data_IF_647973713907
#
_entry.id   IF_647973713907
#
_cell.length_a   1.000
_cell.length_b   1.000
_cell.length_c   1.000
_cell.angle_alpha   90.00
_cell.angle_beta   90.00
_cell.angle_gamma   90.00
#
_symmetry.space_group_name_H-M   'P 1'
#
loop_
_entity.id
_entity.type
_entity.pdbx_description
1 polymer ?
#
# COMPACT_ATOMS: atom_id res chain seq x y z
N UNK A 1 -10.24 10.72 7.20
CA UNK A 1 -10.88 9.65 8.06
C UNK A 1 -9.28 8.34 7.62
N UNK A 2 -9.00 8.00 9.34
CA UNK A 2 -7.83 7.08 9.58
C UNK A 2 -8.12 5.89 10.00
N UNK A 3 -7.26 4.65 9.76
CA UNK A 3 -7.22 3.44 9.79
C UNK A 3 -5.95 2.57 9.78
N UNK A 4 -6.24 1.55 10.49
CA UNK A 4 -5.04 0.98 10.86
C UNK A 4 -5.29 -0.51 10.45
N UNK A 5 -4.46 -1.22 9.44
CA UNK A 5 -4.90 -2.23 8.41
C UNK A 5 -3.46 -3.74 9.29
N UNK A 6 -3.93 -4.61 9.21
CA UNK A 6 -2.74 -5.73 9.15
C UNK A 6 -2.39 -6.14 8.05
N UNK A 7 -1.32 -6.64 7.74
CA UNK A 7 -1.07 -6.73 6.34
C UNK A 7 0.20 -7.63 6.59
N UNK A 8 0.60 -9.09 5.94
CA UNK A 8 1.18 -10.46 5.77
C UNK A 8 1.85 -9.97 4.36
N UNK A 9 3.09 -9.57 4.14
CA UNK A 9 3.67 -9.66 2.99
C UNK A 9 4.86 -11.23 2.67
N UNK A 10 4.75 -11.89 2.07
CA UNK A 10 5.42 -12.96 1.78
C UNK A 10 7.09 -12.68 1.25
N UNK A 11 8.28 -12.78 1.91
CA UNK A 11 9.25 -12.75 1.52
C UNK A 11 9.42 -14.36 0.16
N UNK A 12 11.00 -13.51 -0.42
CA UNK A 12 11.23 -14.93 -1.05
C UNK A 12 11.58 -15.95 -0.65
N UNK A 13 12.03 -16.42 0.49
CA UNK A 13 12.39 -17.31 1.21
C UNK A 13 11.12 -18.23 2.03
N UNK A 14 9.94 -17.78 1.10
CA UNK A 14 8.76 -18.28 1.80
C UNK A 14 8.57 -17.72 3.49
N UNK A 15 9.35 -16.91 4.03
CA UNK A 15 8.78 -16.37 5.31
C UNK A 15 7.63 -15.07 4.92
N UNK A 16 7.09 -15.21 6.02
CA UNK A 16 6.02 -14.82 5.91
C UNK A 16 6.52 -12.93 6.86
N UNK A 17 6.39 -11.59 6.78
CA UNK A 17 6.24 -10.58 7.92
C UNK A 17 5.25 -9.90 7.71
N UNK A 18 4.46 -9.36 8.98
CA UNK A 18 3.65 -8.72 9.51
C UNK A 18 4.26 -6.97 9.23
N UNK A 19 2.83 -6.27 8.54
CA UNK A 19 3.05 -4.67 8.29
C UNK A 19 2.01 -4.07 8.43
N UNK A 20 1.96 -3.21 9.65
CA UNK A 20 1.27 -2.40 10.03
C UNK A 20 1.14 -1.28 8.59
N UNK A 21 -0.36 -1.32 7.83
CA UNK A 21 -0.98 -0.39 7.48
C UNK A 21 -1.20 0.50 7.82
N UNK A 22 -1.13 2.05 8.21
CA UNK A 22 -2.00 3.28 8.37
C UNK A 22 -2.28 3.70 6.91
N UNK A 23 -3.83 4.36 7.02
CA UNK A 23 -4.65 4.27 5.86
C UNK A 23 -5.45 5.39 5.81
N UNK A 24 -4.59 6.86 5.24
CA UNK A 24 -5.38 8.19 5.49
C UNK A 24 -6.24 8.62 4.08
N UNK A 25 -7.18 8.87 3.93
CA UNK A 25 -8.23 8.74 3.23
C UNK A 25 -8.41 10.27 2.79
N UNK A 26 -7.91 10.78 1.49
CA UNK A 26 -8.32 12.11 1.26
C UNK A 26 -9.12 12.61 -0.29
N UNK A 27 -9.27 13.32 -0.56
CA UNK A 27 -10.44 13.67 -1.31
C UNK A 27 -10.42 12.51 -2.57
N UNK A 28 -9.50 12.13 -3.33
CA UNK A 28 -9.23 11.43 -4.39
C UNK A 28 -7.84 10.30 -4.15
N UNK A 29 -7.15 10.23 -3.34
CA UNK A 29 -6.14 9.46 -3.21
C UNK A 29 -6.47 8.62 -1.52
N UNK A 30 -5.73 7.73 -1.24
CA UNK A 30 -4.93 7.61 -0.43
C UNK A 30 -3.78 7.86 -0.12
N UNK A 31 -3.39 8.18 1.36
CA UNK A 31 -1.68 7.94 1.55
C UNK A 31 -1.31 6.50 2.69
N UNK A 32 -0.80 5.94 2.55
CA UNK A 32 -0.70 4.16 3.16
C UNK A 32 0.57 4.57 3.79
N UNK A 33 0.97 4.39 5.11
CA UNK A 33 2.26 4.49 5.68
C UNK A 33 2.12 2.81 6.04
N UNK A 34 3.12 2.25 5.13
CA UNK A 34 3.44 0.98 5.78
C UNK A 34 4.70 1.05 6.49
N UNK A 35 4.48 0.09 8.16
CA UNK A 35 5.37 -0.02 8.71
C UNK A 35 5.62 -1.30 9.17
N UNK A 36 6.66 -2.31 9.29
CA UNK A 36 7.08 -3.70 9.76
C UNK A 36 8.51 -4.45 10.43
N UNK A 37 8.67 -5.18 9.48
CA UNK A 37 9.53 -6.21 9.75
C UNK A 37 11.12 -5.33 9.69
N UNK A 38 11.86 -5.42 10.57
CA UNK A 38 13.33 -4.85 9.93
C UNK A 38 13.44 -3.19 10.44
N UNK A 39 12.36 -2.83 11.11
CA UNK A 39 12.18 -0.90 11.22
C UNK A 39 12.05 -0.87 9.53
N UNK A 40 11.53 -1.73 8.66
CA UNK A 40 10.77 -1.29 6.80
C UNK A 40 9.61 -0.15 7.22
N UNK A 41 9.95 0.69 6.95
CA UNK A 41 8.86 2.14 6.86
C UNK A 41 9.05 2.77 5.41
N UNK A 42 7.79 2.72 4.61
CA UNK A 42 7.70 3.38 3.32
C UNK A 42 6.36 3.60 3.06
N UNK A 43 5.98 5.03 2.47
CA UNK A 43 5.02 5.90 2.13
C UNK A 43 4.77 5.71 1.05
N UNK A 44 3.20 5.34 0.75
CA UNK A 44 2.50 5.09 -0.86
C UNK A 44 1.50 6.02 -1.00
N UNK A 45 1.26 6.60 -2.07
CA UNK A 45 0.08 6.73 -2.89
C UNK A 45 -0.47 6.04 -3.28
N UNK A 46 -1.97 5.87 -2.98
CA UNK A 46 -2.75 5.42 -4.01
C UNK A 46 -4.10 5.98 -4.83
N UNK A 47 -4.33 6.02 -5.80
CA UNK A 47 -5.08 6.95 -6.16
C UNK A 47 -5.81 6.06 -7.74
N UNK A 48 -7.15 6.28 -7.73
CA UNK A 48 -7.87 5.38 -8.89
C UNK A 48 -8.09 6.32 -10.00
N UNK A 49 -7.31 5.99 -10.93
CA UNK A 49 -7.48 6.55 -12.61
C UNK A 49 -8.38 5.58 -13.34
N UNK A 50 -9.48 6.01 -13.61
CA UNK A 50 -10.23 5.41 -14.02
C UNK A 50 -10.75 3.96 -13.42
N UNK A 51 -10.66 2.92 -14.38
CA UNK A 51 -10.74 1.17 -13.89
C UNK A 51 -9.72 0.79 -13.33
N UNK A 52 -8.26 2.11 -13.02
CA UNK A 52 -6.98 1.19 -11.85
C UNK A 52 -6.97 2.12 -11.04
N UNK A 53 -6.00 1.10 -10.35
CA UNK A 53 -5.19 1.77 -9.10
C UNK A 53 -3.99 2.07 -9.45
N UNK A 54 -3.72 2.89 -9.28
CA UNK A 54 -1.83 3.67 -9.22
C UNK A 54 -1.31 3.52 -7.73
N UNK A 55 -0.28 3.48 -7.90
CA UNK A 55 0.39 3.19 -6.38
C UNK A 55 1.40 3.77 -6.73
N UNK A 56 1.88 4.77 -6.02
CA UNK A 56 3.26 5.45 -6.10
C UNK A 56 4.25 5.76 -4.56
N UNK A 57 5.41 4.80 -4.97
CA UNK A 57 6.24 4.97 -3.34
C UNK A 57 6.35 6.45 -3.55
N UNK A 58 6.50 7.33 -2.66
CA UNK A 58 6.63 8.56 -2.37
C UNK A 58 7.99 8.97 -2.00
N UNK A 59 8.83 7.56 -1.24
CA UNK A 59 9.89 7.80 -0.80
C UNK A 59 11.06 7.61 -1.64
N UNK A 60 10.47 7.02 -3.17
CA UNK A 60 11.36 6.63 -4.15
C UNK A 60 11.10 7.39 -5.33
N UNK A 61 9.99 8.59 -4.73
CA UNK A 61 9.48 9.21 -6.10
C UNK A 61 9.17 8.11 -7.22
N UNK A 62 8.23 6.93 -6.90
CA UNK A 62 8.67 6.27 -8.81
C UNK A 62 7.14 5.46 -8.27
N UNK A 63 6.24 5.44 -9.66
CA UNK A 63 4.99 4.49 -9.88
C UNK A 63 5.62 3.00 -9.95
N UNK A 64 4.72 2.73 -8.94
CA UNK A 64 5.20 0.86 -8.63
C UNK A 64 4.50 0.41 -9.97
N UNK A 65 5.22 -0.63 -10.41
CA UNK A 65 4.71 -1.75 -11.45
C UNK A 65 3.62 -2.37 -11.04
N UNK A 66 2.82 -2.47 -11.39
CA UNK A 66 1.39 -3.66 -11.36
C UNK A 66 1.74 -5.17 -11.15
N UNK A 67 2.82 -5.88 -10.28
CA UNK A 67 3.32 -6.93 -10.02
C UNK A 67 3.66 -6.96 -8.82
N UNK A 68 3.36 -8.05 -8.15
CA UNK A 68 3.83 -8.52 -7.08
C UNK A 68 2.41 -8.22 -6.13
N UNK A 69 2.82 -9.06 -4.62
CA UNK A 69 2.26 -8.88 -3.40
C UNK A 69 1.73 -7.81 -2.91
N UNK A 70 3.17 -6.76 -2.17
CA UNK A 70 2.93 -5.25 -1.98
C UNK A 70 2.12 -4.58 -3.03
N UNK A 71 1.57 -4.76 -4.48
CA UNK A 71 1.34 -3.84 -5.12
C UNK A 71 -0.62 -4.38 -5.30
N UNK A 72 -0.69 -5.43 -5.09
CA UNK A 72 -2.08 -5.86 -5.10
C UNK A 72 -2.95 -5.82 -3.78
N UNK A 73 -1.92 -5.86 -2.59
CA UNK A 73 -2.26 -5.25 -1.34
C UNK A 73 -2.83 -3.73 -0.98
N UNK A 74 -1.86 -3.08 -1.74
CA UNK A 74 -2.08 -1.37 -1.73
C UNK A 74 -3.03 -1.63 -2.81
N UNK A 75 -3.23 -2.06 -3.82
CA UNK A 75 -4.52 -2.38 -5.09
C UNK A 75 -5.70 -2.05 -4.30
N UNK A 76 -6.08 -3.58 -2.99
CA UNK A 76 -7.31 -3.82 -2.57
C UNK A 76 -7.46 -2.88 -1.41
N UNK A 77 -6.90 -2.11 -0.75
CA UNK A 77 -7.19 -0.87 0.12
C UNK A 77 -7.57 -0.29 -0.79
N UNK A 78 -6.90 0.26 -1.77
CA UNK A 78 -8.00 1.36 -2.66
C UNK A 78 -8.86 0.85 -3.36
N UNK A 79 -9.30 -0.26 -3.47
CA UNK A 79 -10.65 -0.45 -3.96
C UNK A 79 -11.53 -0.59 -2.60
N UNK A 80 -11.22 -0.99 -1.08
CA UNK A 80 -12.10 -0.80 -0.27
C UNK A 80 -12.21 0.75 -0.07
N UNK A 81 -11.36 1.35 -0.08
CA UNK A 81 -11.62 3.25 0.11
C UNK A 81 -11.61 3.93 -0.74
N UNK A 82 -11.58 3.98 -1.79
CA UNK A 82 -11.78 4.49 -3.02
C UNK A 82 -12.82 4.34 -3.92
N UNK A 83 -13.29 2.97 -3.96
CA UNK A 83 -14.42 2.79 -4.60
C UNK A 83 -15.85 3.38 -4.55
#
# INVERSE_FOLDING_TARGET
MKQHLQLTISGKDGTQSLYTAEVIKCTEFLSVLLTGYQGFEEKFLVRKEDHRFKVIALDKQTIMEPKGELHQKLETIGRRFLS
#
